data_IF_721924513266
#
_entry.id   IF_721924513266
#
_cell.length_a   1.000
_cell.length_b   1.000
_cell.length_c   1.000
_cell.angle_alpha   90.00
_cell.angle_beta   90.00
_cell.angle_gamma   90.00
#
_symmetry.space_group_name_H-M   'P 1'
#
loop_
_entity.id
_entity.type
_entity.pdbx_description
1 polymer ?
#
# COMPACT_ATOMS: atom_id res chain seq x y z
N UNK A 1 -2.56 10.91 -22.47
CA UNK A 1 -1.63 10.20 -22.62
C UNK A 1 -1.93 9.39 -21.21
N UNK A 2 -2.26 8.61 -20.93
CA UNK A 2 -2.33 7.80 -19.77
C UNK A 2 -1.71 6.57 -19.67
N UNK A 3 -0.41 6.65 -18.94
CA UNK A 3 0.61 5.58 -19.33
C UNK A 3 -0.30 4.03 -18.57
N UNK A 4 0.05 3.27 -19.33
CA UNK A 4 -0.07 1.41 -19.28
C UNK A 4 0.12 1.21 -17.67
N UNK A 5 -0.88 0.98 -16.80
CA UNK A 5 -0.32 0.71 -15.27
C UNK A 5 0.37 -0.73 -15.84
N UNK A 6 1.34 -1.12 -15.41
CA UNK A 6 2.26 -2.07 -15.60
C UNK A 6 2.09 -3.38 -14.71
N UNK A 7 0.66 -3.75 -15.34
CA UNK A 7 -0.15 -5.22 -14.50
C UNK A 7 0.82 -6.52 -15.39
N UNK A 8 2.52 -6.26 -14.90
CA UNK A 8 3.38 -7.60 -14.95
C UNK A 8 2.50 -8.66 -14.03
N UNK A 9 1.50 -9.56 -15.56
CA UNK A 9 1.49 -10.69 -14.69
C UNK A 9 2.65 -11.59 -14.43
N UNK A 10 3.07 -11.36 -12.55
CA UNK A 10 4.31 -12.01 -12.58
C UNK A 10 5.42 -10.81 -11.85
N UNK A 11 5.21 -9.66 -11.81
CA UNK A 11 5.75 -8.74 -10.92
C UNK A 11 5.61 -9.06 -9.67
N UNK A 12 6.98 -8.65 -9.10
CA UNK A 12 6.99 -8.58 -7.41
C UNK A 12 6.29 -7.92 -6.80
N UNK A 13 6.26 -8.29 -5.34
CA UNK A 13 5.31 -7.28 -4.25
C UNK A 13 6.27 -6.15 -4.16
N UNK A 14 5.77 -5.07 -4.30
CA UNK A 14 6.87 -3.51 -3.77
C UNK A 14 7.33 -3.52 -2.55
N UNK A 15 6.47 -3.81 -1.79
CA UNK A 15 7.02 -4.34 -0.27
C UNK A 15 7.65 -5.70 0.17
N UNK A 16 7.06 -6.68 -0.37
CA UNK A 16 7.97 -7.54 0.51
C UNK A 16 8.36 -8.80 -0.69
N UNK A 17 8.90 -7.76 -1.91
CA UNK A 17 9.49 -8.96 -3.03
C UNK A 17 9.19 -10.13 -3.64
N UNK A 18 8.00 -10.65 -2.95
CA UNK A 18 7.44 -11.69 -3.33
C UNK A 18 6.92 -11.70 -4.81
N UNK A 19 7.24 -12.92 -5.53
CA UNK A 19 6.43 -12.96 -7.02
C UNK A 19 5.16 -13.33 -6.82
N UNK A 20 4.21 -12.99 -7.65
CA UNK A 20 2.88 -13.39 -7.71
C UNK A 20 2.66 -14.76 -7.57
N UNK A 21 1.46 -15.66 -6.80
CA UNK A 21 1.36 -16.96 -6.77
C UNK A 21 0.45 -17.07 -8.17
N UNK A 22 0.02 -17.89 -8.33
CA UNK A 22 -1.11 -18.35 -8.99
C UNK A 22 -2.22 -18.25 -8.78
N UNK A 23 -3.72 -17.28 -10.05
CA UNK A 23 -4.13 -16.63 -9.27
C UNK A 23 -4.34 -15.54 -8.43
N UNK A 24 -3.31 -14.87 -7.72
CA UNK A 24 -2.97 -13.83 -6.77
C UNK A 24 -3.17 -12.71 -7.32
N UNK A 25 -4.33 -11.96 -7.31
CA UNK A 25 -4.56 -10.36 -7.45
C UNK A 25 -4.03 -9.37 -6.69
N UNK A 26 -3.03 -8.35 -6.88
CA UNK A 26 -2.54 -7.59 -6.58
C UNK A 26 -3.15 -5.89 -6.54
N UNK A 27 -2.85 -5.52 -6.01
CA UNK A 27 -2.93 -3.78 -5.92
C UNK A 27 -2.08 -3.45 -6.99
N UNK A 28 -2.44 -2.81 -8.21
CA UNK A 28 -1.43 -2.14 -8.64
C UNK A 28 -1.12 -0.72 -8.51
N UNK A 29 0.27 -0.59 -8.56
CA UNK A 29 0.85 0.82 -7.84
C UNK A 29 1.73 1.03 -8.89
N UNK A 30 2.10 2.62 -9.18
CA UNK A 30 3.29 3.12 -9.91
C UNK A 30 4.55 2.70 -10.27
N UNK A 31 5.45 2.12 -8.87
CA UNK A 31 6.69 1.59 -8.88
C UNK A 31 6.20 0.25 -9.11
N UNK A 32 5.18 -0.95 -8.95
CA UNK A 32 4.82 -1.87 -8.89
C UNK A 32 3.55 -2.45 -8.29
N UNK A 33 3.38 -3.81 -8.07
CA UNK A 33 2.29 -4.20 -7.53
C UNK A 33 2.14 -4.31 -6.06
N UNK A 34 1.35 -3.99 -5.62
CA UNK A 34 0.92 -5.05 -3.81
C UNK A 34 0.31 -6.14 -3.20
N UNK A 35 0.70 -6.86 -3.02
CA UNK A 35 0.15 -8.11 -2.72
C UNK A 35 -0.59 -7.99 -1.41
N UNK A 36 -1.84 -8.57 -1.36
CA UNK A 36 -3.63 -8.51 -0.19
C UNK A 36 -2.93 -8.61 1.03
N UNK A 37 -1.77 -9.31 1.14
CA UNK A 37 -0.95 -9.70 2.65
C UNK A 37 -0.42 -8.63 2.74
N UNK A 38 0.57 -7.73 2.10
CA UNK A 38 1.06 -6.33 2.77
C UNK A 38 0.35 -5.25 2.59
N UNK A 39 -1.02 -5.32 1.85
CA UNK A 39 -1.92 -4.22 1.89
C UNK A 39 -2.69 -4.52 3.65
N UNK A 40 -3.05 -5.56 4.21
CA UNK A 40 -3.88 -5.99 5.38
C UNK A 40 -2.77 -5.55 6.55
N UNK A 41 -1.25 -5.75 6.33
CA UNK A 41 -0.24 -5.56 7.20
C UNK A 41 -0.31 -4.14 7.38
N UNK A 42 -0.45 -3.42 6.19
CA UNK A 42 -0.24 -2.20 6.32
C UNK A 42 -1.08 -1.44 7.18
N UNK A 43 -2.93 -1.36 6.42
CA UNK A 43 -4.01 -1.38 7.20
C UNK A 43 -3.81 -1.34 8.58
N UNK A 44 -3.18 -2.75 9.51
CA UNK A 44 -3.41 -3.20 10.70
C UNK A 44 -2.41 -2.53 11.27
N UNK A 45 -1.02 -1.87 10.96
CA UNK A 45 -0.28 -1.44 11.26
C UNK A 45 -0.45 0.34 11.02
N UNK A 46 -1.10 0.77 10.24
CA UNK A 46 -1.22 2.53 10.15
C UNK A 46 -2.46 2.54 11.23
N UNK A 47 -3.47 1.24 11.71
CA UNK A 47 -4.68 1.66 12.48
C UNK A 47 -4.09 1.50 14.08
N UNK A 48 -3.20 0.16 14.52
CA UNK A 48 -2.73 0.17 16.10
C UNK A 48 -1.62 0.64 15.89
N UNK A 49 -0.17 0.78 15.26
CA UNK A 49 0.75 1.53 15.15
C UNK A 49 1.85 0.29 15.68
N UNK A 50 1.43 -0.95 15.55
CA UNK A 50 2.47 -2.46 15.88
C UNK A 50 3.35 -2.23 14.90
N UNK A 51 4.70 -2.30 14.70
CA UNK A 51 5.52 -2.99 14.23
C UNK A 51 4.54 -4.39 13.92
N UNK A 52 4.99 -4.63 11.77
CA UNK A 52 4.62 -5.70 11.51
C UNK A 52 6.03 -6.23 10.53
N UNK A 53 5.95 -7.87 10.15
CA UNK A 53 6.86 -7.80 9.00
C UNK A 53 5.68 -8.24 7.94
N UNK A 54 6.43 -7.83 6.99
CA UNK A 54 5.77 -8.62 6.01
C UNK A 54 5.84 -10.15 5.39
N UNK A 55 5.48 -10.52 4.44
CA UNK A 55 5.73 -12.29 4.33
C UNK A 55 7.16 -12.60 3.63
N UNK A 56 7.69 -11.44 3.24
CA UNK A 56 8.94 -11.53 2.72
C UNK A 56 9.71 -11.26 3.61
N UNK A 57 9.43 -11.09 4.82
CA UNK A 57 10.05 -10.86 5.97
C UNK A 57 11.08 -9.68 5.71
N UNK A 58 10.37 -8.30 5.36
CA UNK A 58 10.73 -7.11 5.25
C UNK A 58 9.92 -6.49 6.42
N UNK A 59 10.90 -5.76 7.03
CA UNK A 59 10.41 -4.80 8.41
C UNK A 59 9.02 -3.01 7.87
N UNK A 60 7.85 -3.42 8.10
CA UNK A 60 6.87 -2.30 7.82
C UNK A 60 6.29 -1.81 9.36
N UNK A 61 7.20 -0.36 8.82
CA UNK A 61 7.17 0.68 10.24
C UNK A 61 6.13 1.94 9.63
N UNK A 62 5.58 2.04 11.00
CA UNK A 62 4.15 3.11 11.06
C UNK A 62 5.22 4.53 11.02
N UNK A 63 5.06 5.39 10.03
CA UNK A 63 5.10 6.62 9.96
C UNK A 63 4.32 7.93 10.61
N UNK A 64 4.74 8.79 10.86
CA UNK A 64 3.86 9.94 11.11
C UNK A 64 4.14 11.13 11.56
N UNK A 65 5.12 11.46 10.94
CA UNK A 65 6.06 12.78 11.05
C UNK A 65 5.69 13.22 9.50
N UNK A 66 4.93 14.66 9.64
CA UNK A 66 4.90 15.63 8.05
C UNK A 66 5.97 15.60 7.30
N UNK A 67 7.74 15.88 8.20
CA UNK A 67 8.78 15.88 7.53
C UNK A 67 9.08 14.50 6.56
N UNK A 68 8.63 13.51 6.80
CA UNK A 68 8.95 12.08 6.76
C UNK A 68 8.44 11.59 4.67
N UNK A 69 9.21 11.08 3.69
CA UNK A 69 8.88 10.09 2.83
C UNK A 69 7.97 10.57 2.66
N UNK A 70 7.25 11.37 1.28
CA UNK A 70 5.72 11.00 0.87
C UNK A 70 5.12 9.88 0.53
N UNK A 71 3.94 9.59 0.30
CA UNK A 71 3.07 8.57 -0.41
C UNK A 71 3.68 8.06 -1.71
N UNK A 72 4.01 7.15 -2.30
CA UNK A 72 4.49 7.11 -3.48
C UNK A 72 3.33 7.06 -4.57
N UNK A 73 2.04 6.92 -4.52
CA UNK A 73 1.19 7.13 -4.90
C UNK A 73 -0.02 8.21 -5.03
N UNK A 74 0.05 8.85 -4.22
CA UNK A 74 -0.86 10.09 -4.31
C UNK A 74 0.51 11.79 -3.69
N UNK A 75 1.99 11.21 -3.45
CA UNK A 75 2.30 12.51 -3.27
C UNK A 75 2.22 12.89 -2.02
N UNK A 76 0.91 12.48 -0.97
CA UNK A 76 0.63 13.19 0.17
C UNK A 76 1.38 12.90 1.64
N UNK A 77 2.19 13.37 2.07
CA UNK A 77 2.61 13.29 3.51
C UNK A 77 1.68 13.99 4.82
N UNK A 78 0.87 15.04 4.12
CA UNK A 78 0.14 15.51 5.45
C UNK A 78 -1.73 15.28 4.55
N UNK A 79 -2.55 15.53 5.91
CA UNK A 79 -4.02 15.91 5.50
C UNK A 79 -4.13 17.19 5.94
N UNK A 80 -4.72 17.74 5.20
CA UNK A 80 -5.75 19.03 5.51
C UNK A 80 -6.70 18.76 6.19
N UNK A 81 -6.73 19.71 7.62
CA UNK A 81 -7.85 19.59 8.43
C UNK A 81 -9.29 20.40 8.15
N UNK A 82 -10.33 20.26 7.86
CA UNK A 82 -11.37 21.53 7.52
C UNK A 82 -10.98 23.12 8.37
N UNK A 83 -10.41 23.49 9.17
CA UNK A 83 -10.08 24.50 9.91
C UNK A 83 -8.67 24.80 9.44
N UNK A 84 -7.94 24.42 8.38
CA UNK A 84 -6.42 24.54 7.60
C UNK A 84 -5.52 23.90 8.56
N UNK A 85 -5.76 23.35 9.93
CA UNK A 85 -4.72 22.45 10.56
C UNK A 85 -4.08 21.41 9.84
N UNK A 86 -2.87 21.68 9.38
CA UNK A 86 -1.66 19.86 8.89
C UNK A 86 -2.03 19.06 9.49
N UNK A 87 -2.37 18.01 9.39
CA UNK A 87 -2.35 16.91 10.31
C UNK A 87 -1.37 15.39 9.50
N UNK A 88 -0.05 15.17 10.18
CA UNK A 88 0.83 14.25 9.97
C UNK A 88 -0.42 13.19 9.13
N UNK A 89 -0.16 12.70 7.56
CA UNK A 89 -1.30 11.51 6.94
C UNK A 89 -0.30 9.62 7.59
N UNK A 90 -0.78 8.71 8.59
CA UNK A 90 -0.32 7.54 8.71
C UNK A 90 -0.06 7.25 7.66
N UNK A 91 1.39 6.84 7.82
CA UNK A 91 2.09 5.89 6.38
C UNK A 91 2.75 4.55 6.89
N UNK A 92 2.78 3.73 6.05
CA UNK A 92 3.78 2.39 6.20
C UNK A 92 4.48 2.15 5.61
N UNK A 93 5.61 2.49 6.04
CA UNK A 93 7.55 2.78 5.06
C UNK A 93 7.49 0.98 5.21
N UNK A 94 8.31 0.75 4.26
CA UNK A 94 9.60 -0.73 4.36
C UNK A 94 10.89 0.07 4.43
N UNK A 95 11.82 0.04 5.51
CA UNK A 95 12.90 -0.18 5.16
C UNK A 95 13.92 -0.76 4.11
N UNK A 96 13.52 -1.93 4.33
CA UNK A 96 14.35 -2.53 2.62
C UNK A 96 14.58 -1.90 1.45
N UNK A 97 12.63 -1.80 1.18
CA UNK A 97 12.46 -1.73 -0.13
C UNK A 97 12.48 -0.14 -0.63
N UNK A 98 13.04 1.42 0.70
CA UNK A 98 12.26 2.39 -0.19
C UNK A 98 10.99 2.83 -0.34
N UNK A 99 9.74 1.72 -0.01
CA UNK A 99 8.60 1.95 -0.15
C UNK A 99 7.54 2.15 0.79
N UNK A 100 6.66 3.47 0.60
CA UNK A 100 5.77 4.59 1.32
C UNK A 100 4.69 4.32 0.60
N UNK A 101 3.85 3.95 1.52
CA UNK A 101 2.12 4.02 1.24
C UNK A 101 0.95 4.73 2.50
N UNK A 102 0.49 5.77 2.15
CA UNK A 102 -0.30 6.54 2.86
C UNK A 102 -1.37 5.40 3.69
N UNK A 103 -1.89 5.73 4.72
CA UNK A 103 -3.54 4.75 5.33
C UNK A 103 -4.31 4.95 4.26
N UNK A 104 -4.84 6.41 3.22
CA UNK A 104 -5.80 6.24 2.11
C UNK A 104 -5.44 5.55 1.03
N UNK A 105 -3.98 5.24 0.54
CA UNK A 105 -4.18 4.47 -0.37
C UNK A 105 -3.97 3.01 -0.24
N UNK A 106 -3.77 2.83 0.66
CA UNK A 106 -3.99 1.30 1.34
C UNK A 106 -5.32 1.32 1.77
N UNK A 107 -6.14 1.96 1.58
CA UNK A 107 -7.52 1.67 2.13
C UNK A 107 -7.91 1.63 0.74
N UNK A 108 -7.79 2.44 0.00
CA UNK A 108 -8.11 2.37 -1.93
C UNK A 108 -7.79 1.09 -2.00
N UNK A 109 -6.43 0.17 -1.94
CA UNK A 109 -5.76 -0.43 -2.69
C UNK A 109 -6.98 -1.81 -1.85
N UNK A 110 -7.22 -2.14 -1.05
CA UNK A 110 -7.97 -2.84 -0.23
C UNK A 110 -9.63 -3.04 -0.63
N UNK A 111 -9.73 -2.15 -0.62
CA UNK A 111 -11.05 -1.89 -1.44
C UNK A 111 -11.21 -2.61 -3.47
N UNK A 112 -10.26 -1.94 -3.86
CA UNK A 112 -9.48 -2.77 -5.17
C UNK A 112 -10.47 -3.60 -5.40
N UNK A 113 -9.12 -4.55 -4.18
CA UNK A 113 -9.29 -6.49 -4.44
C UNK A 113 -9.89 -6.62 -3.88
N UNK A 114 -10.93 -6.09 -2.96
CA UNK A 114 -12.02 -6.51 -2.31
C UNK A 114 -13.30 -6.44 -3.80
N UNK A 115 -13.00 -5.64 -4.53
CA UNK A 115 -13.80 -5.56 -5.56
C UNK A 115 -14.04 -6.61 -6.77
N UNK A 116 -12.58 -7.16 -7.20
CA UNK A 116 -12.14 -7.33 -8.21
C UNK A 116 -12.29 -9.42 -7.80
N UNK A 117 -12.34 -9.48 -6.29
CA UNK A 117 -12.32 -10.60 -5.73
C UNK A 117 -14.04 -11.20 -6.14
N UNK A 118 -14.68 -10.31 -5.51
CA UNK A 118 -16.58 -10.38 -5.64
C UNK A 118 -17.30 -10.53 -7.31
N UNK A 119 -16.54 -9.80 -8.28
CA UNK A 119 -16.89 -10.07 -9.27
C UNK A 119 -16.61 -11.54 -9.50
N UNK A 120 -15.71 -12.30 -8.95
CA UNK A 120 -15.48 -13.61 -9.16
C UNK A 120 -16.11 -14.73 -9.10
N UNK A 121 -17.03 -14.97 -8.01
CA UNK A 121 -17.93 -15.03 -7.29
C UNK A 121 -19.16 -15.88 -8.85
N UNK A 122 -19.58 -16.54 -9.19
CA UNK A 122 -20.46 -17.04 -10.05
C UNK A 122 -21.43 -16.93 -8.62
N UNK A 123 -22.54 -16.55 -8.94
CA UNK A 123 -24.02 -16.39 -8.92
C UNK A 123 -24.64 -17.66 -9.24
#
# INVERSE_FOLDING_TARGET
MAERACNGRGAACRFCGRKSGPGEHRAPGPLGPICPSCLEAGLALVRDGRERRSRGGTSLVRVVSAGSDACEFCDRSVRRSFFGRHRPLPRMSCTQGHAVICRDCLDRGGELLNHVLRQRIPR
#
